data_IF_228093721622
#
_entry.id   IF_228093721622
#
_cell.length_a   1.000
_cell.length_b   1.000
_cell.length_c   1.000
_cell.angle_alpha   90.00
_cell.angle_beta   90.00
_cell.angle_gamma   90.00
#
_symmetry.space_group_name_H-M   'P 1'
#
loop_
_entity.id
_entity.type
_entity.pdbx_description
1 polymer ?
#
# COMPACT_ATOMS: atom_id res chain seq x y z
N UNK A 1 18.34 52.37 -5.76
CA UNK A 1 17.03 53.72 -5.51
C UNK A 1 17.59 55.15 -6.42
N UNK A 2 17.68 55.07 -7.90
CA UNK A 2 18.03 56.32 -8.29
C UNK A 2 16.54 57.04 -8.53
N UNK A 3 16.40 58.31 -7.96
CA UNK A 3 15.79 59.40 -7.82
C UNK A 3 13.90 58.82 -7.08
N UNK A 4 14.30 58.09 -5.83
CA UNK A 4 13.14 58.21 -4.95
C UNK A 4 11.59 57.52 -5.47
N UNK A 5 11.57 56.96 -6.84
CA UNK A 5 10.60 56.16 -7.31
C UNK A 5 10.22 54.97 -6.77
N UNK A 6 9.19 54.58 -6.61
CA UNK A 6 8.58 52.88 -6.71
C UNK A 6 8.87 52.63 -7.55
N UNK A 7 8.47 50.61 -7.05
CA UNK A 7 8.56 49.86 -8.23
C UNK A 7 7.17 50.06 -9.00
N UNK A 8 6.70 50.19 -8.59
CA UNK A 8 4.47 50.35 -9.25
C UNK A 8 5.07 51.63 -10.19
N UNK A 9 5.52 52.93 -9.81
CA UNK A 9 5.43 54.08 -10.63
C UNK A 9 6.74 53.53 -12.05
N UNK A 10 7.76 53.32 -11.68
CA UNK A 10 8.90 52.74 -12.29
C UNK A 10 8.23 51.68 -13.93
N UNK A 11 7.62 50.81 -13.11
CA UNK A 11 6.56 49.53 -13.82
C UNK A 11 6.00 50.22 -15.16
N UNK A 12 5.47 51.28 -14.76
CA UNK A 12 4.67 51.78 -15.53
C UNK A 12 5.25 52.53 -17.05
N UNK A 13 6.47 52.93 -16.61
CA UNK A 13 7.42 53.00 -17.76
C UNK A 13 7.80 52.61 -18.34
N UNK A 14 7.22 51.20 -18.26
CA UNK A 14 7.79 49.78 -19.28
C UNK A 14 9.50 49.17 -19.10
N UNK A 15 9.92 49.40 -17.72
CA UNK A 15 11.35 49.01 -17.26
C UNK A 15 11.38 47.31 -17.10
N UNK A 16 12.07 46.93 -17.15
CA UNK A 16 12.30 45.39 -16.95
C UNK A 16 12.45 44.84 -15.81
N UNK A 17 12.30 44.10 -14.61
CA UNK A 17 12.68 43.57 -13.82
C UNK A 17 14.12 43.39 -13.93
N UNK A 18 15.07 43.10 -14.58
CA UNK A 18 16.31 43.12 -14.68
C UNK A 18 16.85 44.39 -14.43
N UNK A 19 16.42 45.49 -14.83
CA UNK A 19 16.88 46.65 -15.05
C UNK A 19 16.80 47.50 -13.67
N UNK A 20 15.61 47.07 -13.16
CA UNK A 20 15.04 47.85 -11.69
C UNK A 20 16.28 46.91 -10.81
N UNK A 21 16.15 45.95 -10.61
CA UNK A 21 17.63 45.10 -9.43
C UNK A 21 18.63 45.41 -9.97
N UNK A 22 19.37 45.92 -11.17
CA UNK A 22 20.71 47.07 -11.64
C UNK A 22 20.56 48.34 -11.07
N UNK A 23 19.38 49.00 -11.12
CA UNK A 23 18.79 50.14 -10.15
C UNK A 23 19.05 50.00 -8.71
N UNK A 24 18.83 48.92 -8.11
CA UNK A 24 18.51 48.58 -6.62
C UNK A 24 17.69 48.61 -5.35
N UNK A 25 16.67 47.53 -7.01
CA UNK A 25 15.62 47.73 -6.20
C UNK A 25 15.36 45.92 -5.58
N UNK A 26 15.01 45.64 -4.47
CA UNK A 26 14.44 44.64 -3.57
C UNK A 26 13.70 43.76 -4.50
N UNK A 27 13.62 42.33 -4.15
CA UNK A 27 12.61 41.58 -5.04
C UNK A 27 11.26 41.85 -4.12
N UNK A 28 11.42 42.38 -3.07
CA UNK A 28 9.86 42.50 -2.43
C UNK A 28 9.41 43.93 -2.74
N UNK A 29 9.68 44.80 -3.18
CA UNK A 29 9.81 46.26 -3.96
C UNK A 29 8.89 45.99 -4.76
N UNK A 30 9.93 44.83 -6.17
CA UNK A 30 9.25 44.56 -7.43
C UNK A 30 8.48 43.92 -7.32
N UNK A 31 7.82 42.88 -6.48
CA UNK A 31 6.94 41.92 -5.40
C UNK A 31 5.42 42.86 -5.53
N UNK A 32 5.59 43.78 -4.55
CA UNK A 32 4.91 44.80 -3.98
C UNK A 32 4.19 45.95 -5.20
N UNK A 33 5.14 45.89 -6.34
CA UNK A 33 4.90 46.82 -7.36
C UNK A 33 4.39 46.21 -8.63
N UNK A 34 3.72 45.14 -8.26
CA UNK A 34 3.33 44.44 -9.29
C UNK A 34 4.15 43.62 -10.35
N UNK A 35 4.96 43.15 -9.92
CA UNK A 35 5.99 41.88 -11.03
C UNK A 35 5.45 40.66 -10.23
N UNK A 36 5.74 39.65 -11.08
CA UNK A 36 5.02 38.18 -11.25
C UNK A 36 6.19 37.88 -10.42
N UNK A 37 6.24 36.32 -10.61
CA UNK A 37 7.39 35.55 -9.97
C UNK A 37 8.23 34.94 -11.67
N UNK A 38 7.41 35.10 -12.78
CA UNK A 38 8.14 34.89 -13.76
C UNK A 38 8.85 35.76 -14.29
N UNK A 39 8.82 37.11 -14.32
CA UNK A 39 9.14 38.26 -14.38
C UNK A 39 10.85 38.24 -13.55
N UNK A 40 10.64 37.94 -12.65
CA UNK A 40 11.99 38.27 -11.40
C UNK A 40 12.93 36.31 -11.94
N UNK A 41 12.12 35.64 -12.40
CA UNK A 41 12.94 34.24 -12.83
C UNK A 41 13.82 34.87 -14.33
N UNK A 42 12.85 35.24 -15.22
CA UNK A 42 13.62 36.17 -16.30
C UNK A 42 14.72 37.02 -16.02
N UNK A 43 14.35 37.79 -15.09
CA UNK A 43 15.93 38.82 -14.63
C UNK A 43 16.95 37.73 -13.82
N UNK A 44 16.48 36.62 -13.51
CA UNK A 44 17.62 35.86 -12.99
C UNK A 44 17.80 36.00 -11.85
N UNK A 45 17.17 36.45 -10.84
CA UNK A 45 16.42 36.14 -9.42
C UNK A 45 16.48 34.53 -9.07
N UNK A 46 17.28 34.46 -7.71
CA UNK A 46 17.25 33.25 -6.99
C UNK A 46 16.16 32.47 -6.72
N UNK A 47 14.97 31.35 -6.48
CA UNK A 47 14.57 31.01 -5.79
C UNK A 47 14.65 31.21 -4.44
N UNK A 48 15.72 31.33 -3.67
CA UNK A 48 15.80 31.50 -2.56
C UNK A 48 15.63 33.05 -2.09
N UNK A 49 15.50 34.19 -3.22
CA UNK A 49 15.78 35.90 -3.21
C UNK A 49 14.14 35.72 -3.41
N UNK A 50 13.55 35.04 -4.26
CA UNK A 50 11.87 35.35 -4.75
C UNK A 50 11.31 34.91 -3.20
N UNK A 51 11.86 33.83 -2.11
CA UNK A 51 10.90 33.43 -1.27
C UNK A 51 10.93 34.68 -0.18
N UNK A 52 12.10 34.96 -0.09
CA UNK A 52 13.03 36.18 0.82
C UNK A 52 12.04 37.11 0.44
N UNK A 53 11.58 37.77 -0.38
CA UNK A 53 10.69 39.31 -1.08
C UNK A 53 9.31 38.52 -1.04
N UNK A 54 8.79 37.35 -0.21
CA UNK A 54 7.49 37.03 -0.49
C UNK A 54 7.06 36.75 -1.54
N UNK A 55 7.31 35.99 -2.65
CA UNK A 55 6.66 34.82 -3.19
C UNK A 55 6.14 33.46 -2.33
N UNK A 56 5.30 32.91 -2.73
CA UNK A 56 5.05 31.79 -2.64
C UNK A 56 5.52 30.33 -3.32
N UNK A 57 5.33 29.53 -2.85
CA UNK A 57 5.35 28.50 -3.76
C UNK A 57 4.23 28.12 -4.32
N UNK A 58 2.90 28.78 -4.54
CA UNK A 58 2.24 28.72 -5.79
C UNK A 58 2.82 29.82 -6.59
N UNK A 59 2.91 31.07 -6.48
CA UNK A 59 3.60 32.06 -7.44
C UNK A 59 4.55 31.19 -8.06
N UNK A 60 5.47 30.64 -7.54
CA UNK A 60 6.78 30.13 -8.17
C UNK A 60 6.37 28.98 -9.33
N UNK A 61 5.48 27.80 -8.67
CA UNK A 61 4.86 27.08 -9.91
C UNK A 61 4.00 27.73 -10.65
N UNK A 62 3.12 28.54 -10.64
CA UNK A 62 2.66 29.47 -11.65
C UNK A 62 4.20 30.22 -12.81
N UNK A 63 5.15 29.85 -12.09
CA UNK A 63 6.29 30.58 -13.21
C UNK A 63 6.80 28.95 -13.42
N UNK A 64 6.54 28.36 -13.76
CA UNK A 64 6.95 27.00 -14.24
C UNK A 64 7.92 26.44 -13.40
N UNK A 65 8.11 26.93 -11.71
CA UNK A 65 9.69 26.53 -11.19
C UNK A 65 9.53 25.03 -10.82
N UNK A 66 10.32 24.06 -10.71
CA UNK A 66 10.16 23.13 -10.42
C UNK A 66 9.70 22.55 -8.74
N UNK A 67 9.66 21.24 -8.41
CA UNK A 67 9.48 21.57 -6.83
C UNK A 67 10.94 21.21 -6.35
N UNK A 68 12.16 20.62 -7.44
CA UNK A 68 13.29 20.58 -6.87
C UNK A 68 13.88 22.10 -6.28
N UNK A 69 13.62 22.72 -7.70
CA UNK A 69 14.19 24.32 -7.09
C UNK A 69 13.49 24.84 -5.74
N UNK A 70 11.91 24.59 -5.72
CA UNK A 70 11.24 25.20 -4.60
C UNK A 70 12.03 24.65 -3.45
N UNK A 71 12.16 23.50 -3.34
CA UNK A 71 12.67 23.09 -2.24
C UNK A 71 13.89 23.26 -2.12
N UNK A 72 14.84 23.47 -2.94
CA UNK A 72 16.12 24.48 -3.04
C UNK A 72 16.50 25.60 -2.23
N UNK A 73 14.96 26.13 -2.58
CA UNK A 73 14.96 27.67 -1.60
C UNK A 73 14.22 27.38 -0.15
N UNK A 74 14.10 26.15 0.58
CA UNK A 74 13.67 25.92 1.72
C UNK A 74 12.57 25.99 1.94
N UNK A 75 11.28 26.05 1.02
CA UNK A 75 10.47 25.60 1.13
C UNK A 75 9.75 24.01 1.87
N UNK A 76 8.87 23.75 2.72
CA UNK A 76 8.49 22.63 3.41
C UNK A 76 7.47 21.75 2.28
N UNK A 77 7.30 20.38 2.22
CA UNK A 77 6.64 19.79 1.61
C UNK A 77 5.35 20.05 1.77
N UNK A 78 4.44 20.33 2.90
CA UNK A 78 3.07 21.09 3.13
C UNK A 78 2.90 22.12 2.15
N UNK A 79 3.80 23.09 1.89
CA UNK A 79 4.00 24.45 1.14
C UNK A 79 3.92 24.32 -0.34
N UNK A 80 4.80 22.76 -0.47
CA UNK A 80 4.78 22.51 -2.22
C UNK A 80 2.92 21.91 -2.27
N UNK A 81 2.51 21.02 -1.48
CA UNK A 81 1.55 20.72 -1.69
C UNK A 81 0.17 21.43 -2.31
N UNK A 82 0.48 22.46 -1.16
CA UNK A 82 -0.61 23.37 -1.43
C UNK A 82 -0.65 24.64 -2.54
N UNK A 83 0.67 24.32 -3.06
CA UNK A 83 1.22 24.94 -4.26
C UNK A 83 0.54 24.11 -5.84
N UNK A 84 -0.01 22.61 -5.33
CA UNK A 84 -0.51 21.75 -6.15
C UNK A 84 0.44 20.69 -6.80
N UNK A 85 2.02 20.98 -6.07
CA UNK A 85 2.59 19.60 -6.22
C UNK A 85 2.02 18.30 -5.93
N UNK A 86 2.13 17.31 -6.89
CA UNK A 86 1.99 15.71 -6.50
C UNK A 86 2.84 15.11 -5.44
N UNK A 87 3.04 13.97 -4.71
CA UNK A 87 3.80 13.01 -4.49
C UNK A 87 5.24 12.64 -4.74
N UNK A 88 4.83 12.12 -6.44
CA UNK A 88 6.03 12.35 -7.77
C UNK A 88 7.03 13.28 -7.74
N UNK A 89 6.08 14.29 -7.90
CA UNK A 89 7.29 15.66 -8.13
C UNK A 89 7.81 15.89 -6.90
N UNK A 90 7.69 15.80 -5.65
CA UNK A 90 8.05 15.66 -4.29
C UNK A 90 8.97 14.81 -4.15
N UNK A 91 8.94 13.53 -4.60
CA UNK A 91 10.04 12.12 -4.67
C UNK A 91 10.68 12.94 -5.30
N UNK A 92 10.49 13.28 -6.69
CA UNK A 92 11.39 12.99 -7.51
C UNK A 92 12.46 14.44 -7.40
N UNK A 93 12.11 15.16 -6.21
CA UNK A 93 12.91 16.97 -5.94
C UNK A 93 13.86 16.50 -5.44
N UNK A 94 14.16 14.59 -4.76
CA UNK A 94 15.37 14.20 -4.07
C UNK A 94 15.29 15.65 -2.37
N UNK A 95 15.46 14.73 -1.46
CA UNK A 95 15.28 15.09 0.17
C UNK A 95 14.00 14.73 0.80
N UNK A 96 12.73 14.45 -0.01
CA UNK A 96 11.88 13.65 0.45
C UNK A 96 11.63 12.10 0.89
N UNK A 97 11.41 12.32 2.19
CA UNK A 97 11.08 10.82 2.31
C UNK A 97 9.99 9.98 2.05
N UNK A 98 9.33 9.47 2.58
CA UNK A 98 7.93 8.76 2.83
C UNK A 98 7.41 9.32 3.97
N UNK A 99 7.88 9.68 4.85
CA UNK A 99 7.81 10.31 6.32
C UNK A 99 7.48 11.60 5.85
N UNK A 100 8.18 12.70 5.59
CA UNK A 100 7.71 13.67 5.05
C UNK A 100 6.73 14.23 3.62
N UNK A 101 6.62 13.14 2.78
CA UNK A 101 5.11 13.22 2.33
C UNK A 101 4.20 13.13 2.96
N UNK A 102 4.22 12.11 4.17
CA UNK A 102 2.63 11.88 4.74
C UNK A 102 2.63 12.79 5.69
N UNK A 103 3.64 13.73 6.39
CA UNK A 103 3.77 14.98 7.34
C UNK A 103 3.14 15.98 6.33
N UNK A 104 3.32 16.09 4.60
CA UNK A 104 2.72 17.20 3.92
C UNK A 104 1.41 16.74 3.60
N UNK A 105 0.71 15.57 3.84
CA UNK A 105 -0.18 15.37 4.07
C UNK A 105 -0.98 14.22 2.40
N UNK A 106 -0.09 13.88 2.13
CA UNK A 106 -0.47 12.63 1.01
C UNK A 106 -0.84 11.26 1.55
N UNK A 107 -1.41 10.67 0.81
CA UNK A 107 -1.87 9.36 1.36
C UNK A 107 -0.91 8.49 0.96
N UNK A 108 -1.10 7.14 1.80
CA UNK A 108 -0.50 5.79 1.37
C UNK A 108 -0.32 5.35 0.14
N UNK A 109 -1.52 5.77 -0.96
CA UNK A 109 -1.26 5.35 -2.32
C UNK A 109 -0.15 6.39 -2.91
N UNK A 110 -0.81 7.88 -2.77
CA UNK A 110 0.33 8.64 -3.45
C UNK A 110 1.69 8.93 -3.20
N UNK A 111 1.98 8.15 -1.77
CA UNK A 111 3.51 7.68 -1.88
C UNK A 111 4.10 6.46 -2.45
N UNK A 112 2.94 5.84 -2.80
CA UNK A 112 3.68 4.57 -3.40
C UNK A 112 3.82 4.92 -5.21
N UNK A 113 2.65 5.52 -5.20
CA UNK A 113 2.68 6.31 -7.11
C UNK A 113 4.17 7.35 -7.20
N UNK A 114 4.49 7.72 -6.11
CA UNK A 114 6.14 8.60 -5.88
C UNK A 114 7.08 7.49 -5.73
N UNK A 115 6.98 6.24 -5.63
CA UNK A 115 8.35 5.26 -5.69
C UNK A 115 8.52 5.07 -4.55
N UNK A 116 8.17 5.33 -3.11
CA UNK A 116 8.51 4.63 -2.17
C UNK A 116 7.62 3.90 -1.33
N UNK A 117 8.28 3.20 -0.26
CA UNK A 117 7.06 2.34 0.56
C UNK A 117 6.52 2.97 1.14
N UNK A 118 4.98 2.78 1.36
CA UNK A 118 4.06 3.39 2.08
C UNK A 118 4.04 2.63 3.65
N UNK A 119 4.88 1.42 4.14
CA UNK A 119 4.78 0.87 5.51
C UNK A 119 6.37 1.66 5.71
N UNK A 120 7.26 2.37 5.43
CA UNK A 120 8.14 3.33 6.00
C UNK A 120 7.60 4.64 6.75
N UNK A 121 6.43 4.94 6.64
CA UNK A 121 5.54 6.37 6.90
C UNK A 121 4.58 5.19 7.58
N UNK A 122 3.56 4.84 6.92
CA UNK A 122 2.18 4.05 7.33
C UNK A 122 2.32 2.77 8.03
N UNK A 123 1.56 2.83 9.31
CA UNK A 123 1.45 1.48 10.16
C UNK A 123 0.98 0.28 9.33
N UNK A 124 0.53 -0.54 10.00
CA UNK A 124 -0.33 -1.66 9.05
C UNK A 124 -1.67 -1.51 9.15
N UNK A 125 -2.14 -1.18 10.22
CA UNK A 125 -3.40 -0.44 10.76
C UNK A 125 -3.82 0.76 9.65
N UNK A 126 -3.24 1.41 9.28
CA UNK A 126 -3.35 2.58 8.53
C UNK A 126 -3.37 2.33 7.08
N UNK A 127 -2.41 1.57 6.96
CA UNK A 127 -2.81 1.01 5.60
C UNK A 127 -3.62 0.40 5.16
N UNK A 128 -4.38 -0.84 6.24
CA UNK A 128 -5.76 -1.33 5.86
C UNK A 128 -6.62 -0.45 6.06
N UNK A 129 -6.48 0.90 6.44
CA UNK A 129 -7.74 1.64 6.77
C UNK A 129 -7.73 2.43 5.21
N UNK A 130 -6.74 2.58 4.91
CA UNK A 130 -6.24 3.37 3.56
C UNK A 130 -6.95 2.26 2.51
N UNK A 131 -7.26 1.45 2.83
CA UNK A 131 -7.67 0.19 1.12
C UNK A 131 -6.91 -0.61 0.85
N UNK A 132 -5.53 -0.82 1.41
CA UNK A 132 -4.68 -1.48 0.97
C UNK A 132 -4.92 -2.95 0.91
N UNK A 133 -4.91 -3.68 0.01
CA UNK A 133 -5.28 -5.41 0.38
C UNK A 133 -4.23 -6.44 0.70
N UNK A 134 -4.44 -7.18 1.25
CA UNK A 134 -3.65 -7.79 1.72
C UNK A 134 -2.36 -8.37 0.67
N UNK A 135 -2.56 -8.68 -0.26
CA UNK A 135 -1.12 -8.74 -1.09
C UNK A 135 -0.50 -7.39 -1.54
N UNK A 136 -1.06 -6.10 -1.57
CA UNK A 136 -0.46 -4.47 -1.65
C UNK A 136 0.52 -5.04 0.22
N UNK A 137 -0.04 -5.34 0.98
CA UNK A 137 0.89 -4.99 2.37
C UNK A 137 2.08 -6.07 2.12
N UNK A 138 1.67 -7.52 1.76
CA UNK A 138 3.03 -7.92 1.39
C UNK A 138 3.97 -7.40 0.54
N UNK A 139 3.54 -6.85 -0.52
CA UNK A 139 4.51 -5.95 -1.35
C UNK A 139 5.21 -4.75 -0.49
N UNK A 140 4.38 -4.33 0.91
CA UNK A 140 5.04 -3.51 1.18
C UNK A 140 5.93 -4.36 2.81
N UNK A 141 6.19 -5.26 2.32
CA UNK A 141 7.28 -6.33 3.01
C UNK A 141 6.78 -6.59 4.52
N UNK A 142 4.98 -6.21 4.81
CA UNK A 142 4.74 -7.12 6.22
C UNK A 142 4.87 -8.79 6.17
N UNK A 143 5.00 -9.00 7.27
CA UNK A 143 5.35 -10.57 7.16
C UNK A 143 4.16 -11.80 7.20
N UNK A 144 3.95 -12.67 7.17
CA UNK A 144 2.90 -13.19 7.45
C UNK A 144 2.53 -13.14 8.86
N UNK A 145 3.18 -13.36 10.06
CA UNK A 145 2.95 -12.87 11.21
C UNK A 145 2.46 -11.74 11.76
N UNK A 146 3.27 -10.71 11.14
CA UNK A 146 2.37 -9.29 11.31
C UNK A 146 1.07 -9.13 10.66
N UNK A 147 0.70 -9.52 9.76
CA UNK A 147 -0.85 -9.62 8.82
C UNK A 147 -1.93 -10.29 9.59
N UNK A 148 -1.69 -11.61 10.46
CA UNK A 148 -2.12 -12.04 11.22
C UNK A 148 -2.79 -11.53 12.52
N UNK A 149 -1.38 -10.60 13.24
CA UNK A 149 -1.56 -9.85 14.57
C UNK A 149 -2.15 -8.73 14.14
N UNK A 150 -1.87 -7.98 12.55
CA UNK A 150 -3.32 -7.17 12.18
C UNK A 150 -4.04 -6.95 11.34
N UNK A 151 -4.65 -8.42 12.28
CA UNK A 151 -6.12 -8.97 11.99
C UNK A 151 -6.47 -9.25 10.82
N UNK A 152 -5.57 -10.16 9.99
CA UNK A 152 -5.57 -10.64 8.39
C UNK A 152 -6.56 -11.66 8.73
N UNK A 153 -7.25 -12.17 8.10
CA UNK A 153 -8.16 -13.78 8.17
C UNK A 153 -7.58 -14.38 7.15
N UNK A 154 -7.88 -15.69 7.49
CA UNK A 154 -7.36 -16.90 6.87
C UNK A 154 -8.00 -16.86 5.45
N UNK A 155 -9.13 -16.21 4.83
CA UNK A 155 -9.64 -16.25 3.62
C UNK A 155 -9.11 -14.65 3.07
N UNK A 156 -8.82 -13.69 3.41
CA UNK A 156 -7.95 -12.20 3.10
C UNK A 156 -6.58 -13.54 2.93
N UNK A 157 -5.96 -14.23 3.79
CA UNK A 157 -4.54 -14.47 3.50
C UNK A 157 -4.53 -15.43 2.31
N UNK A 158 -5.34 -16.38 2.39
CA UNK A 158 -5.26 -17.21 1.08
C UNK A 158 -5.63 -16.89 -0.44
N UNK A 159 -6.68 -15.75 -0.32
CA UNK A 159 -6.98 -14.70 -1.42
C UNK A 159 -5.25 -13.90 -1.94
N UNK A 160 -4.80 -13.54 -1.20
CA UNK A 160 -3.29 -13.32 -1.71
C UNK A 160 -2.21 -13.99 -1.94
N UNK A 161 -3.04 -15.23 -1.59
CA UNK A 161 -1.83 -16.41 -2.52
C UNK A 161 -0.65 -16.86 -1.53
N UNK A 162 -1.11 -16.98 -0.03
CA UNK A 162 -0.22 -17.60 0.89
C UNK A 162 -1.04 -19.31 1.16
N UNK A 163 0.37 -19.78 1.31
CA UNK A 163 -0.32 -21.58 1.35
C UNK A 163 -0.73 -22.32 3.06
N UNK A 164 -1.96 -22.81 2.76
CA UNK A 164 -2.41 -23.48 3.78
C UNK A 164 -1.32 -23.68 4.72
N UNK A 165 0.37 -24.45 4.49
CA UNK A 165 1.16 -24.57 5.43
C UNK A 165 1.85 -23.50 5.83
N UNK A 166 1.82 -22.30 5.22
CA UNK A 166 2.67 -21.24 6.13
C UNK A 166 1.42 -20.85 7.09
N UNK A 167 -0.13 -20.77 6.51
CA UNK A 167 -0.75 -20.14 7.58
C UNK A 167 -0.69 -20.64 9.21
N UNK A 168 -0.53 -22.22 8.78
CA UNK A 168 -0.30 -22.90 10.28
C UNK A 168 0.82 -22.95 11.00
N UNK A 169 2.16 -22.58 10.08
CA UNK A 169 3.30 -22.31 10.67
C UNK A 169 2.94 -21.03 12.03
N UNK A 170 2.13 -20.30 11.15
CA UNK A 170 1.71 -18.77 12.31
C UNK A 170 0.68 -18.86 13.49
N UNK A 171 0.04 -20.15 12.98
CA UNK A 171 -1.11 -20.91 13.99
C UNK A 171 -2.25 -20.68 13.39
N UNK A 172 -2.75 -20.76 12.37
CA UNK A 172 -3.93 -20.92 12.42
C UNK A 172 -4.90 -22.50 12.40
N UNK A 173 -5.50 -22.76 12.70
CA UNK A 173 -6.36 -23.95 13.14
C UNK A 173 -6.50 -24.81 11.65
N UNK A 174 -7.09 -25.86 11.87
CA UNK A 174 -7.29 -26.49 10.67
C UNK A 174 -8.99 -25.93 10.14
N UNK A 175 -9.48 -26.01 11.65
CA UNK A 175 -10.73 -25.26 11.22
C UNK A 175 -10.83 -23.46 10.48
N UNK A 176 -9.92 -22.66 11.15
CA UNK A 176 -9.97 -22.02 10.47
C UNK A 176 -9.34 -21.88 8.91
N UNK A 177 -8.36 -22.64 8.61
CA UNK A 177 -8.29 -23.29 7.15
C UNK A 177 -9.46 -23.23 6.56
N UNK A 178 -10.13 -24.32 7.01
CA UNK A 178 -11.56 -24.45 6.05
C UNK A 178 -12.41 -23.33 5.86
N UNK A 179 -12.34 -22.55 7.16
CA UNK A 179 -13.55 -21.55 7.13
C UNK A 179 -12.87 -20.49 6.13
N UNK A 180 -11.54 -20.38 6.01
CA UNK A 180 -10.53 -19.43 5.04
C UNK A 180 -11.36 -20.28 3.39
N UNK A 181 -11.54 -21.71 3.81
CA UNK A 181 -12.01 -22.00 2.06
C UNK A 181 -11.02 -23.01 1.57
N UNK A 182 -9.79 -23.06 2.16
CA UNK A 182 -9.00 -24.22 1.57
C UNK A 182 -9.74 -25.62 1.24
N UNK A 183 -9.65 -26.24 0.39
CA UNK A 183 -10.23 -27.72 0.34
C UNK A 183 -9.22 -28.91 1.21
N UNK A 184 -10.28 -30.37 1.09
CA UNK A 184 -9.17 -31.02 1.54
C UNK A 184 -7.98 -31.26 0.82
N UNK A 185 -8.59 -30.98 -0.81
CA UNK A 185 -7.02 -31.31 -1.82
C UNK A 185 -5.81 -30.59 -1.83
N UNK A 186 -6.51 -29.11 -1.40
CA UNK A 186 -5.25 -28.39 -0.69
C UNK A 186 -4.24 -28.58 0.59
N UNK A 187 -5.18 -29.24 1.19
CA UNK A 187 -4.34 -29.70 2.67
C UNK A 187 -3.77 -30.89 2.53
N UNK A 188 -3.95 -31.64 1.68
CA UNK A 188 -3.51 -33.52 1.66
C UNK A 188 -2.07 -33.27 1.30
N UNK A 189 -2.19 -32.26 -0.04
CA UNK A 189 -0.62 -31.97 -0.78
C UNK A 189 0.03 -31.51 0.18
N UNK A 190 -0.31 -30.66 1.19
CA UNK A 190 0.39 -29.99 2.12
C UNK A 190 1.14 -30.63 3.73
N UNK A 191 0.22 -31.92 3.21
CA UNK A 191 0.68 -32.95 4.08
C UNK A 191 -0.24 -33.46 5.57
N UNK A 192 -1.42 -32.91 5.49
CA UNK A 192 -2.39 -32.68 6.46
C UNK A 192 -3.10 -34.64 6.41
N UNK A 193 -3.04 -35.06 7.66
CA UNK A 193 -3.80 -36.12 7.85
C UNK A 193 -5.60 -36.40 7.58
N UNK A 194 -6.64 -37.19 7.35
CA UNK A 194 -7.72 -37.22 6.99
C UNK A 194 -8.43 -37.01 8.82
N UNK A 195 -7.61 -37.39 9.46
CA UNK A 195 -7.34 -37.28 11.20
C UNK A 195 -7.80 -35.85 11.77
N UNK A 196 -6.60 -34.75 11.02
CA UNK A 196 -6.15 -33.47 11.42
C UNK A 196 -7.52 -32.43 10.82
N UNK A 197 -8.02 -33.29 9.77
CA UNK A 197 -8.91 -32.60 8.72
C UNK A 197 -10.47 -33.23 9.32
N UNK A 198 -10.53 -34.01 9.88
CA UNK A 198 -11.58 -34.77 10.45
C UNK A 198 -11.88 -33.69 12.19
N UNK A 199 -10.68 -33.55 12.30
CA UNK A 199 -10.96 -32.17 14.15
C UNK A 199 -11.03 -31.24 13.33
N UNK A 200 -10.91 -30.86 12.66
CA UNK A 200 -10.78 -29.40 11.77
C UNK A 200 -11.80 -29.44 10.97
N UNK A 201 -13.03 -30.30 11.28
CA UNK A 201 -14.66 -30.39 10.44
C UNK A 201 -14.94 -30.21 8.91
N UNK A 202 -14.09 -31.09 8.46
CA UNK A 202 -13.87 -31.40 7.07
C UNK A 202 -14.78 -33.01 7.44
N UNK A 203 -15.80 -32.87 6.42
CA UNK A 203 -16.72 -34.11 6.51
C UNK A 203 -15.74 -35.15 4.70
N UNK A 204 -16.22 -36.04 5.41
CA UNK A 204 -15.91 -37.70 4.26
C UNK A 204 -15.71 -37.17 2.91
N UNK A 205 -17.46 -36.35 2.05
CA UNK A 205 -17.11 -36.16 0.89
C UNK A 205 -16.01 -35.17 0.60
N UNK A 206 -15.89 -34.54 1.59
CA UNK A 206 -14.47 -33.01 1.07
C UNK A 206 -13.61 -34.40 0.98
N UNK A 207 -13.43 -34.87 2.10
CA UNK A 207 -12.26 -35.58 2.28
C UNK A 207 -11.82 -36.61 0.93
N UNK A 208 -13.02 -37.64 0.40
CA UNK A 208 -12.66 -38.04 -0.84
C UNK A 208 -12.61 -37.14 -1.88
N UNK A 209 -13.31 -35.77 -2.28
CA UNK A 209 -13.19 -34.91 -3.12
C UNK A 209 -11.17 -34.34 -3.41
N UNK A 210 -11.07 -34.50 -2.02
CA UNK A 210 -10.04 -34.27 -1.74
C UNK A 210 -8.71 -35.36 -2.02
N UNK A 211 -8.90 -36.18 -2.42
CA UNK A 211 -7.97 -37.72 -2.67
C UNK A 211 -7.63 -38.42 -1.67
N UNK A 212 -8.44 -38.36 -0.21
CA UNK A 212 -8.56 -39.17 0.71
C UNK A 212 -9.11 -40.74 0.17
N UNK A 213 -8.45 -41.47 0.39
CA UNK A 213 -9.23 -42.53 0.38
C UNK A 213 -10.38 -43.09 1.72
N UNK A 214 -10.54 -44.27 1.08
CA UNK A 214 -11.52 -44.93 2.83
C UNK A 214 -10.82 -45.26 3.59
N UNK A 215 -9.90 -45.62 3.14
CA UNK A 215 -8.45 -46.13 4.74
C UNK A 215 -8.40 -45.02 5.21
N UNK A 216 -8.08 -44.17 4.74
CA UNK A 216 -7.48 -43.24 5.87
C UNK A 216 -8.40 -42.30 6.69
N UNK A 217 -10.00 -42.13 5.68
CA UNK A 217 -11.11 -41.67 6.49
C UNK A 217 -11.22 -42.47 7.65
N UNK A 218 -11.48 -43.80 7.34
CA UNK A 218 -11.15 -45.23 8.56
C UNK A 218 -10.69 -44.97 9.78
N UNK A 219 -9.26 -44.72 9.61
CA UNK A 219 -8.42 -44.47 10.27
C UNK A 219 -8.66 -43.17 11.21
N UNK A 220 -8.85 -41.89 10.35
CA UNK A 220 -9.29 -41.06 10.90
C UNK A 220 -10.70 -41.04 11.86
N UNK A 221 -11.31 -42.18 12.06
CA UNK A 221 -12.28 -42.20 12.97
C UNK A 221 -13.82 -42.12 12.28
N UNK A 222 -14.02 -42.07 10.67
CA UNK A 222 -15.20 -41.88 10.31
C UNK A 222 -15.59 -43.01 10.64
N UNK A 223 -17.02 -43.32 11.20
CA UNK A 223 -17.65 -44.53 10.77
C UNK A 223 -18.29 -45.13 9.26
N UNK A 224 -18.74 -46.09 9.32
CA UNK A 224 -19.50 -47.19 7.99
C UNK A 224 -20.21 -46.03 6.99
N UNK A 225 -20.65 -45.62 8.09
CA UNK A 225 -22.22 -44.49 7.87
C UNK A 225 -21.80 -43.51 7.19
N UNK A 226 -20.53 -42.99 7.77
CA UNK A 226 -20.19 -41.44 7.49
C UNK A 226 -19.33 -41.89 5.96
N UNK A 227 -18.60 -43.10 5.62
CA UNK A 227 -18.21 -43.69 4.45
C UNK A 227 -19.28 -43.58 2.94
N UNK A 228 -20.12 -43.97 3.53
CA UNK A 228 -21.07 -44.50 2.56
C UNK A 228 -22.11 -42.74 2.34
N UNK A 229 -22.11 -42.36 3.10
CA UNK A 229 -22.45 -40.99 3.15
C UNK A 229 -21.54 -40.17 2.26
N UNK A 230 -20.68 -40.03 2.54
CA UNK A 230 -19.72 -39.31 1.67
C UNK A 230 -19.17 -39.75 0.40
N UNK A 231 -19.79 -40.75 -0.18
CA UNK A 231 -19.77 -41.31 -1.43
C UNK A 231 -18.54 -42.65 -1.57
N UNK A 232 -18.34 -43.38 -0.79
CA UNK A 232 -17.12 -44.29 -0.65
C UNK A 232 -18.42 -45.82 -1.10
N UNK A 233 -18.01 -46.68 -2.06
CA UNK A 233 -18.98 -47.37 -2.83
C UNK A 233 -18.80 -49.35 -1.56
N UNK A 234 -19.43 -49.72 -1.39
CA UNK A 234 -19.65 -50.70 -0.40
C UNK A 234 -18.46 -51.44 -1.00
N UNK A 235 -18.08 -51.96 -2.05
CA UNK A 235 -16.77 -52.99 -2.86
C UNK A 235 -15.58 -51.95 -2.11
N UNK A 236 -15.48 -51.18 -2.32
CA UNK A 236 -14.26 -50.21 -1.47
C UNK A 236 -13.89 -50.25 0.09
N UNK A 237 -15.66 -50.13 0.46
CA UNK A 237 -15.69 -49.90 2.10
C UNK A 237 -14.89 -51.85 2.43
N UNK A 238 -15.50 -53.01 1.71
CA UNK A 238 -14.91 -53.79 1.99
C UNK A 238 -13.83 -54.01 1.79
N UNK A 239 -12.83 -53.77 0.46
CA UNK A 239 -11.46 -53.19 0.50
C UNK A 239 -10.59 -53.02 1.70
N UNK A 240 -11.46 -51.67 2.29
CA UNK A 240 -11.11 -50.89 3.48
C UNK A 240 -11.21 -51.54 4.80
N UNK A 241 -11.70 -53.21 4.73
CA UNK A 241 -11.27 -53.87 5.85
C UNK A 241 -12.75 -53.84 6.82
N UNK A 242 -13.92 -53.49 6.60
CA UNK A 242 -15.27 -53.33 6.79
C UNK A 242 -15.62 -54.73 6.54
N UNK A 243 -16.46 -55.29 7.62
CA UNK A 243 -16.94 -56.95 7.65
C UNK A 243 -18.39 -56.77 6.17
N UNK A 244 -18.45 -57.72 5.47
CA UNK A 244 -19.34 -57.78 4.37
C UNK A 244 -20.51 -57.56 4.83
N UNK A 245 -21.19 -58.64 6.09
CA UNK A 245 -21.96 -57.92 6.60
C UNK A 245 -22.30 -56.65 7.15
N UNK A 246 -21.82 -55.71 7.47
CA UNK A 246 -22.20 -54.41 7.59
C UNK A 246 -22.01 -53.26 6.16
N UNK A 247 -21.26 -54.06 5.27
CA UNK A 247 -21.45 -53.77 3.79
C UNK A 247 -22.35 -53.94 2.92
N UNK A 248 -23.88 -54.87 3.33
CA UNK A 248 -24.46 -54.88 2.61
C UNK A 248 -26.03 -54.52 3.39
N UNK A 249 -26.52 -53.16 2.83
CA UNK A 249 -27.87 -52.70 3.59
C UNK A 249 -28.16 -51.32 2.24
#
# INVERSE_FOLDING_TARGET
RQGGYTALEVRESNFQAQEMLAGGFTVEELRVGGFEANDLKAAGCSMKDMRAGGFSATDLRSAGVTAAEIKSAGFKGTELREAGYNARELGGAGGFSAQHLKDAGFSARDIREAGFRASTAFSLAELRSGGFSVRELREENFSLKELKEGGCTCSELRSAGFAAKELQSIGFSVTQLREGGFLADNLKKVGLTASELRAGGYRVISLRNGGFTADECKSAGFSMKELRAGGFTAGILRSSGFPASECKL
#
